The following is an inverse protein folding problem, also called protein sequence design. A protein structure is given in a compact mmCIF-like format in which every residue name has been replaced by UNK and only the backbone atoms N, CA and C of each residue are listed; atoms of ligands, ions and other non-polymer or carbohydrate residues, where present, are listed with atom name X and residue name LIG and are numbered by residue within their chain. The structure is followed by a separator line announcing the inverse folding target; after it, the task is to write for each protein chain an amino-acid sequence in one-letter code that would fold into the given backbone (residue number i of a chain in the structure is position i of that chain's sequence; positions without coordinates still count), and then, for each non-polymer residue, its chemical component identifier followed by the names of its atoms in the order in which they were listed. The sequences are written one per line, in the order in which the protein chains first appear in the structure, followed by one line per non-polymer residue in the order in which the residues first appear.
data_IF_356976846482
#
_entry.id   IF_356976846482
#
_cell.length_a   1.000
_cell.length_b   1.000
_cell.length_c   1.000
_cell.angle_alpha   90.00
_cell.angle_beta   90.00
_cell.angle_gamma   90.00
#
_symmetry.space_group_name_H-M   'P 1'
#
loop_
_entity.id
_entity.type
_entity.pdbx_description
1 polymer ?
#
# COMPACT_ATOMS: atom_id res chain seq x y z
N UNK A 1 -24.30 29.63 -0.67
CA UNK A 1 -25.00 28.10 -0.42
C UNK A 1 -25.05 27.58 -1.43
N UNK A 2 -24.36 26.64 -2.40
CA UNK A 2 -24.70 25.99 -3.47
C UNK A 2 -24.75 24.84 -3.03
N UNK A 3 -26.45 23.66 -3.46
CA UNK A 3 -27.18 23.21 -2.67
C UNK A 3 -26.05 21.73 -3.53
N UNK A 4 -25.83 21.06 -2.20
CA UNK A 4 -24.80 19.25 -2.72
C UNK A 4 -26.29 18.88 -3.11
N UNK A 5 -26.35 18.76 -4.68
CA UNK A 5 -26.83 17.44 -5.13
C UNK A 5 -26.72 16.17 -4.44
N UNK A 6 -28.19 15.56 -3.91
CA UNK A 6 -27.84 14.02 -3.57
C UNK A 6 -27.48 13.34 -4.91
N UNK A 7 -26.05 12.75 -4.81
CA UNK A 7 -25.76 11.54 -5.52
C UNK A 7 -26.85 10.92 -6.10
N UNK A 8 -27.34 10.96 -7.17
CA UNK A 8 -28.80 9.82 -7.80
C UNK A 8 -28.12 8.35 -7.29
N UNK A 9 -28.56 7.74 -6.53
CA UNK A 9 -28.52 6.40 -5.80
C UNK A 9 -28.78 5.31 -7.08
N UNK A 10 -28.53 5.28 -8.55
CA UNK A 10 -28.86 4.62 -9.82
C UNK A 10 -28.28 4.62 -10.37
N UNK A 11 -26.66 4.07 -10.00
CA UNK A 11 -25.69 3.52 -10.79
C UNK A 11 -25.70 2.27 -10.50
N UNK A 12 -25.75 1.61 -12.21
CA UNK A 12 -25.99 -0.48 -12.07
C UNK A 12 -25.01 -0.99 -11.77
N UNK A 13 -24.94 -0.39 -10.27
CA UNK A 13 -23.84 -1.61 -9.67
C UNK A 13 -24.22 -3.27 -10.05
N UNK A 14 -25.70 -3.17 -10.28
CA UNK A 14 -26.56 -4.63 -10.21
C UNK A 14 -26.17 -5.64 -11.63
N UNK A 15 -25.61 -4.90 -12.65
CA UNK A 15 -25.38 -5.87 -14.24
C UNK A 15 -24.05 -6.27 -14.25
N UNK A 16 -22.78 -6.17 -13.80
CA UNK A 16 -21.60 -6.89 -13.94
C UNK A 16 -21.21 -7.80 -12.67
N UNK A 17 -21.74 -8.98 -12.32
CA UNK A 17 -21.14 -10.02 -11.84
C UNK A 17 -21.28 -10.87 -12.95
N UNK A 18 -20.50 -10.47 -14.33
CA UNK A 18 -19.93 -12.04 -14.99
C UNK A 18 -18.71 -12.14 -14.08
N UNK A 19 -18.79 -13.82 -14.04
CA UNK A 19 -17.65 -14.66 -13.14
C UNK A 19 -16.12 -13.52 -13.73
N UNK A 20 -15.87 -13.05 -12.98
CA UNK A 20 -14.62 -12.80 -12.62
C UNK A 20 -13.77 -13.92 -13.44
N UNK A 21 -12.44 -13.56 -14.00
CA UNK A 21 -11.70 -14.56 -14.50
C UNK A 21 -10.74 -14.70 -13.60
N UNK A 22 -10.87 -16.09 -12.76
CA UNK A 22 -9.90 -16.59 -12.11
C UNK A 22 -8.40 -15.96 -12.49
N UNK A 23 -7.53 -15.65 -11.69
CA UNK A 23 -6.38 -15.57 -11.70
C UNK A 23 -5.39 -16.82 -12.00
N UNK A 24 -4.58 -17.26 -13.15
CA UNK A 24 -4.27 -18.55 -13.47
C UNK A 24 -2.94 -18.59 -12.90
N UNK A 25 -2.30 -19.60 -12.88
CA UNK A 25 -0.37 -19.54 -12.16
C UNK A 25 0.20 -19.41 -12.91
N UNK A 26 0.05 -19.48 -14.61
CA UNK A 26 0.84 -18.92 -15.43
C UNK A 26 0.44 -17.21 -15.74
N UNK A 27 -0.54 -16.72 -15.24
CA UNK A 27 -0.36 -15.41 -15.25
C UNK A 27 0.77 -14.50 -14.64
N UNK A 28 0.96 -13.50 -15.24
CA UNK A 28 2.29 -12.58 -14.60
C UNK A 28 1.16 -11.42 -13.46
N UNK A 29 1.90 -11.48 -12.37
CA UNK A 29 1.29 -10.74 -10.67
C UNK A 29 2.61 -10.27 -10.95
N UNK A 30 2.32 -8.76 -11.05
CA UNK A 30 3.58 -7.05 -10.33
C UNK A 30 2.75 -7.14 -9.11
N UNK A 31 4.36 -7.27 -8.00
CA UNK A 31 4.59 -6.68 -6.63
C UNK A 31 5.13 -5.11 -6.47
N UNK A 32 4.56 -4.00 -6.99
CA UNK A 32 5.47 -2.97 -6.88
C UNK A 32 5.68 -2.44 -5.21
N UNK A 33 7.48 -2.38 -5.25
CA UNK A 33 7.42 -2.75 -3.31
C UNK A 33 7.73 -3.76 -2.73
N UNK A 34 8.43 -5.00 -3.70
CA UNK A 34 8.41 -6.18 -3.86
C UNK A 34 9.55 -6.56 -2.79
N UNK A 35 10.75 -5.08 -2.94
CA UNK A 35 11.72 -5.24 -1.57
C UNK A 35 11.87 -4.89 -0.16
N UNK A 36 10.52 -4.24 -0.22
CA UNK A 36 9.91 -3.85 1.33
C UNK A 36 9.29 -5.27 2.28
N UNK A 37 8.75 -4.94 3.46
CA UNK A 37 7.95 -6.39 4.20
C UNK A 37 6.82 -6.89 3.81
N UNK A 38 6.17 -6.17 3.57
CA UNK A 38 4.71 -6.58 2.71
C UNK A 38 4.56 -7.43 1.46
N UNK A 39 5.79 -6.58 0.18
CA UNK A 39 5.61 -7.02 -1.38
C UNK A 39 6.46 -8.16 -1.20
N UNK A 40 7.44 -8.08 0.09
CA UNK A 40 8.33 -9.62 -0.06
C UNK A 40 7.25 -10.74 0.49
N UNK A 41 6.35 -10.65 1.52
CA UNK A 41 5.80 -11.57 2.05
C UNK A 41 4.93 -11.78 0.87
N UNK A 42 4.15 -10.47 0.27
CA UNK A 42 2.93 -10.99 -0.18
C UNK A 42 3.95 -11.78 -1.53
N UNK A 43 4.87 -11.58 -2.43
CA UNK A 43 5.49 -12.54 -3.24
C UNK A 43 5.95 -13.72 -2.96
N UNK A 44 6.05 -14.17 -1.53
CA UNK A 44 6.58 -15.62 -1.06
C UNK A 44 4.72 -16.51 -1.09
N UNK A 45 3.64 -15.50 -0.63
CA UNK A 45 2.60 -16.13 -0.59
C UNK A 45 2.00 -16.82 -1.90
N UNK A 46 2.19 -15.72 -3.22
CA UNK A 46 2.01 -15.97 -4.25
C UNK A 46 2.50 -17.60 -4.85
N UNK A 47 3.99 -17.42 -4.81
CA UNK A 47 5.42 -18.43 -4.73
C UNK A 47 4.38 -19.78 -4.35
N UNK A 48 4.37 -19.87 -2.94
CA UNK A 48 3.88 -20.96 -2.08
C UNK A 48 2.18 -21.63 -2.23
N UNK A 49 1.76 -20.51 -2.96
CA UNK A 49 -0.11 -20.84 -3.90
C UNK A 49 0.16 -21.44 -4.90
N UNK A 50 1.55 -21.73 -5.58
CA UNK A 50 2.15 -22.31 -7.01
C UNK A 50 1.70 -21.37 -8.32
N UNK A 51 1.69 -20.25 -8.17
CA UNK A 51 2.20 -18.58 -9.26
C UNK A 51 3.58 -19.24 -9.66
N UNK A 52 3.30 -19.02 -10.77
CA UNK A 52 4.96 -19.49 -11.93
C UNK A 52 5.40 -17.78 -12.23
N UNK A 53 4.51 -17.09 -12.30
CA UNK A 53 5.09 -15.51 -12.93
C UNK A 53 4.76 -14.73 -11.88
N UNK A 54 6.06 -14.26 -10.83
CA UNK A 54 5.57 -13.04 -10.03
C UNK A 54 6.86 -11.78 -10.33
N UNK A 55 6.53 -10.54 -10.72
CA UNK A 55 7.47 -9.65 -10.97
C UNK A 55 7.65 -8.69 -9.89
N UNK A 56 8.56 -9.16 -8.97
CA UNK A 56 8.62 -7.79 -7.81
C UNK A 56 9.63 -6.88 -8.65
N UNK A 57 8.89 -5.72 -8.04
CA UNK A 57 9.61 -4.18 -8.38
C UNK A 57 9.67 -3.29 -7.10
N UNK A 58 11.18 -2.74 -7.04
CA UNK A 58 11.61 -2.08 -5.71
C UNK A 58 12.48 -0.84 -6.30
N UNK A 59 12.82 0.18 -5.64
CA UNK A 59 13.66 1.43 -6.25
C UNK A 59 14.88 0.69 -5.16
N UNK A 60 14.88 -0.09 -4.04
CA UNK A 60 16.23 -0.63 -3.57
C UNK A 60 17.07 -1.37 -4.40
N UNK A 61 18.31 -1.54 -4.27
CA UNK A 61 19.00 -2.19 -4.97
C UNK A 61 18.67 -4.04 -4.04
N UNK A 62 18.82 -4.45 -5.54
CA UNK A 62 18.59 -6.03 -5.19
C UNK A 62 18.97 -6.34 -3.61
N UNK A 63 20.51 -5.92 -3.10
CA UNK A 63 21.17 -6.40 -1.91
C UNK A 63 20.26 -6.05 -0.83
N UNK A 64 19.68 -5.21 -0.65
CA UNK A 64 18.70 -4.32 0.05
C UNK A 64 17.57 -4.71 0.21
N UNK A 65 16.94 -5.86 -0.52
CA UNK A 65 15.27 -6.57 -0.48
C UNK A 65 15.44 -7.04 1.06
N UNK A 66 14.51 -6.95 1.92
CA UNK A 66 14.17 -8.13 2.73
C UNK A 66 14.33 -9.23 2.85
N UNK A 67 13.54 -9.85 1.75
CA UNK A 67 13.22 -10.92 1.01
C UNK A 67 13.84 -11.03 -0.52
N UNK A 68 14.67 -11.78 -0.30
CA UNK A 68 14.68 -12.49 -1.87
C UNK A 68 13.88 -13.98 -2.25
N UNK A 69 13.22 -13.65 -3.13
CA UNK A 69 12.56 -15.84 -3.38
C UNK A 69 13.43 -15.52 -5.05
N UNK A 70 14.20 -16.82 -5.21
CA UNK A 70 14.41 -17.24 -6.40
C UNK A 70 13.74 -17.04 -7.44
N UNK A 71 12.57 -17.66 -7.32
CA UNK A 71 11.35 -17.77 -8.29
C UNK A 71 10.73 -16.76 -8.91
N UNK A 72 11.24 -15.75 -7.84
CA UNK A 72 10.38 -14.27 -8.59
C UNK A 72 11.23 -13.33 -9.52
N UNK A 73 10.55 -12.80 -10.46
CA UNK A 73 11.67 -11.69 -11.63
C UNK A 73 11.60 -10.52 -10.55
N UNK A 74 12.83 -10.32 -10.18
CA UNK A 74 13.02 -8.95 -9.38
C UNK A 74 14.01 -7.72 -10.51
N UNK A 75 13.42 -6.50 -10.64
CA UNK A 75 13.48 -5.74 -11.23
C UNK A 75 13.65 -4.76 -9.97
N UNK A 76 15.07 -3.56 -10.13
CA UNK A 76 15.52 -2.45 -9.81
C UNK A 76 14.93 -1.21 -10.60
N UNK A 77 13.80 -0.61 -10.29
CA UNK A 77 13.14 0.46 -10.84
C UNK A 77 12.37 1.42 -10.11
N UNK A 78 12.47 3.08 -10.03
CA UNK A 78 11.82 4.22 -9.66
C UNK A 78 10.51 4.34 -10.37
N UNK A 79 9.23 3.53 -10.07
CA UNK A 79 8.27 3.40 -10.07
C UNK A 79 7.61 5.00 -9.99
N UNK A 80 8.20 6.20 -9.52
CA UNK A 80 8.23 7.70 -9.75
C UNK A 80 8.21 7.96 -11.40
N UNK A 81 8.85 7.29 -12.11
CA UNK A 81 9.18 7.39 -13.54
C UNK A 81 8.22 6.44 -14.15
N UNK A 82 7.63 7.28 -14.96
CA UNK A 82 5.95 6.81 -16.52
C UNK A 82 6.71 5.87 -17.01
N UNK A 83 8.07 5.53 -17.16
CA UNK A 83 8.37 4.54 -18.55
C UNK A 83 9.08 3.43 -17.52
N UNK A 84 9.55 3.63 -16.16
CA UNK A 84 9.75 2.11 -15.34
C UNK A 84 8.39 1.73 -15.14
N UNK A 85 7.16 2.23 -14.79
CA UNK A 85 5.95 1.57 -14.63
C UNK A 85 5.36 0.74 -15.62
N UNK A 86 5.82 1.40 -17.17
CA UNK A 86 5.19 1.15 -18.66
C UNK A 86 5.71 -0.35 -18.53
N UNK A 87 7.24 -0.17 -18.30
CA UNK A 87 8.29 -1.90 -18.42
C UNK A 87 8.33 -2.36 -17.18
N UNK A 88 7.33 -2.05 -16.18
CA UNK A 88 6.59 -3.21 -14.85
C UNK A 88 5.69 -3.83 -15.05
N UNK A 89 5.22 -2.76 -15.95
CA UNK A 89 3.49 -3.43 -16.13
C UNK A 89 3.41 -4.26 -17.72
N UNK A 90 4.22 -4.00 -17.99
CA UNK A 90 4.37 -4.92 -19.44
C UNK A 90 3.95 -6.33 -18.92
N UNK A 91 2.79 -7.24 -19.57
CA UNK A 91 1.79 -8.75 -19.44
C UNK A 91 1.63 -9.06 -18.39
N UNK A 92 1.74 -7.54 -17.18
CA UNK A 92 0.99 -8.06 -15.80
C UNK A 92 -0.54 -8.30 -16.13
N UNK A 93 -1.32 -9.33 -15.44
CA UNK A 93 -2.51 -9.55 -15.40
C UNK A 93 -3.32 -8.89 -14.38
N UNK A 94 -2.45 -9.12 -13.18
CA UNK A 94 -2.27 -8.24 -11.60
C UNK A 94 -1.72 -7.73 -10.86
N UNK A 95 -1.81 -6.31 -10.85
CA UNK A 95 -0.55 -5.50 -10.01
C UNK A 95 -1.50 -4.93 -8.30
N UNK A 96 -0.28 -5.02 -7.85
CA UNK A 96 -0.27 -4.88 -6.40
C UNK A 96 0.74 -3.83 -5.68
N UNK A 97 -0.15 -2.48 -6.02
CA UNK A 97 0.54 -1.01 -5.26
C UNK A 97 1.15 -1.00 -4.09
N UNK A 98 2.77 -2.08 -3.50
CA UNK A 98 2.75 -1.63 -2.25
C UNK A 98 3.91 -0.52 -2.06
N UNK A 99 4.19 0.14 -2.75
CA UNK A 99 4.92 0.96 -3.44
C UNK A 99 4.90 2.14 -2.52
N UNK A 100 5.62 2.61 -1.73
CA UNK A 100 5.51 3.94 -0.42
C UNK A 100 6.62 4.43 -0.02
N UNK A 101 7.17 5.66 0.01
CA UNK A 101 7.73 6.20 1.19
C UNK A 101 7.28 6.36 2.61
N UNK A 102 7.61 5.44 3.25
CA UNK A 102 6.87 5.65 4.61
C UNK A 102 7.66 4.63 5.67
N UNK A 103 6.93 5.28 6.77
CA UNK A 103 7.49 4.64 8.27
C UNK A 103 6.25 4.59 9.29
N UNK A 104 6.91 4.61 10.51
CA UNK A 104 6.21 5.03 11.75
C UNK A 104 5.89 6.81 11.66
N UNK A 105 5.04 7.09 12.84
CA UNK A 105 4.61 8.20 13.03
C UNK A 105 5.73 9.27 12.53
N UNK A 106 6.92 9.19 13.34
CA UNK A 106 8.18 9.95 13.35
C UNK A 106 8.52 10.24 12.19
N UNK A 107 8.57 9.18 11.12
CA UNK A 107 9.02 9.29 10.00
C UNK A 107 8.09 9.84 9.07
N UNK A 108 6.57 9.54 8.96
CA UNK A 108 5.49 10.52 8.33
C UNK A 108 5.69 12.05 8.61
N UNK A 109 5.55 12.10 10.03
CA UNK A 109 5.55 13.75 10.26
C UNK A 109 6.84 14.41 9.77
N UNK A 110 8.19 13.58 9.61
CA UNK A 110 9.47 14.62 9.70
C UNK A 110 9.35 14.95 8.00
N UNK A 111 8.88 13.89 7.48
CA UNK A 111 9.35 13.56 5.65
C UNK A 111 8.15 14.03 5.23
N UNK A 112 7.50 14.62 4.84
CA UNK A 112 5.97 14.59 4.35
C UNK A 112 6.33 14.84 2.95
N UNK A 113 7.30 15.35 2.35
CA UNK A 113 7.36 15.89 1.14
C UNK A 113 7.92 14.82 -0.01
N UNK A 114 8.41 13.42 1.02
CA UNK A 114 8.94 12.24 0.52
C UNK A 114 7.64 11.27 0.38
N UNK A 115 6.60 11.67 1.64
CA UNK A 115 5.41 10.82 1.67
C UNK A 115 4.36 11.20 0.01
N UNK A 116 4.04 12.63 -0.18
CA UNK A 116 3.36 13.05 -0.94
C UNK A 116 4.04 12.80 -2.38
N UNK A 117 5.29 12.47 -2.33
CA UNK A 117 5.87 12.41 -3.94
C UNK A 117 5.61 10.40 -4.16
N UNK A 118 5.00 9.85 -3.07
CA UNK A 118 4.42 8.53 -3.69
C UNK A 118 2.75 8.79 -4.53
N UNK A 119 2.65 9.76 -4.40
CA UNK A 119 1.16 9.73 -5.75
C UNK A 119 2.01 9.83 -6.84
N UNK A 120 3.26 10.26 -7.05
CA UNK A 120 3.86 9.72 -8.58
C UNK A 120 4.21 8.62 -8.86
N UNK A 121 3.72 7.44 -7.98
CA UNK A 121 4.10 6.28 -8.30
C UNK A 121 2.62 5.70 -8.31
N UNK A 122 1.71 6.30 -7.82
CA UNK A 122 0.41 6.00 -7.79
C UNK A 122 -0.68 6.12 -9.00
N UNK A 123 0.01 6.92 -9.56
CA UNK A 123 -0.43 7.43 -10.65
C UNK A 123 0.18 6.96 -11.72
N UNK A 124 1.65 6.71 -11.75
CA UNK A 124 1.80 6.54 -13.22
C UNK A 124 1.74 4.74 -13.31
N UNK A 125 1.43 4.06 -12.10
CA UNK A 125 1.36 2.73 -11.79
C UNK A 125 -0.04 2.37 -12.25
N UNK A 126 -0.98 3.09 -11.75
CA UNK A 126 -2.28 2.53 -12.00
C UNK A 126 -2.60 2.98 -13.99
N UNK A 127 -2.50 3.86 -14.55
CA UNK A 127 -2.14 4.09 -15.52
C UNK A 127 -1.49 3.26 -16.84
N UNK A 128 -0.06 2.67 -16.22
CA UNK A 128 0.49 1.72 -17.02
C UNK A 128 -0.13 0.51 -16.70
N UNK A 129 -1.00 0.14 -15.69
CA UNK A 129 -1.68 -1.05 -15.57
C UNK A 129 -2.43 -1.10 -16.25
N UNK A 130 -3.62 -0.31 -16.37
CA UNK A 130 -4.76 -0.03 -17.44
C UNK A 130 -4.60 0.11 -19.15
N UNK A 131 -3.68 0.44 -18.85
CA UNK A 131 -2.39 0.28 -20.64
C UNK A 131 -2.25 -1.15 -20.81
N UNK A 132 -1.38 -1.82 -20.59
CA UNK A 132 -1.01 -3.09 -20.24
C UNK A 132 -2.34 -3.95 -20.31
N UNK A 133 -3.52 -3.78 -19.91
CA UNK A 133 -4.82 -4.58 -20.03
C UNK A 133 -4.75 -5.60 -18.90
N UNK A 134 -4.04 -5.08 -17.48
CA UNK A 134 -4.46 -5.15 -16.43
C UNK A 134 -6.06 -5.93 -15.67
N UNK A 135 -6.10 -6.94 -15.51
CA UNK A 135 -7.85 -7.39 -14.93
C UNK A 135 -7.89 -6.38 -13.89
N UNK A 136 -7.21 -6.26 -12.65
CA UNK A 136 -6.99 -5.70 -11.09
C UNK A 136 -5.65 -5.31 -10.84
N UNK A 137 -6.05 -4.38 -10.02
CA UNK A 137 -5.50 -3.24 -9.43
C UNK A 137 -5.58 -3.26 -7.95
N UNK A 138 -4.49 -3.61 -7.36
CA UNK A 138 -4.66 -3.11 -5.34
C UNK A 138 -4.07 -2.07 -5.09
N UNK A 139 -4.51 -1.24 -4.19
CA UNK A 139 -3.88 -0.41 -3.75
C UNK A 139 -3.46 -0.24 -1.86
N UNK A 140 -2.49 -0.12 -1.71
CA UNK A 140 -2.13 -0.27 -0.13
C UNK A 140 -2.65 1.00 0.46
N UNK A 141 -3.35 1.47 0.76
CA UNK A 141 -3.74 2.62 1.82
C UNK A 141 -3.74 2.59 3.27
N UNK A 142 -3.84 3.40 3.94
CA UNK A 142 -3.37 3.51 5.51
C UNK A 142 -4.78 4.07 6.41
N UNK A 143 -4.32 3.58 7.84
CA UNK A 143 -5.18 4.11 8.48
C UNK A 143 -5.25 5.74 8.17
N UNK A 144 -4.37 6.16 7.80
CA UNK A 144 -3.86 7.67 7.87
C UNK A 144 -5.04 8.61 7.02
N UNK A 145 -5.85 7.45 5.95
CA UNK A 145 -6.66 8.30 5.33
C UNK A 145 -7.78 8.96 5.67
N UNK A 146 -8.23 8.09 7.11
CA UNK A 146 -9.47 8.81 7.85
C UNK A 146 -9.36 10.06 8.49
N UNK A 147 -10.68 10.52 8.64
CA UNK A 147 -10.45 12.05 9.28
C UNK A 147 -10.31 12.05 10.26
N UNK A 148 -9.08 12.36 11.37
CA UNK A 148 -8.06 12.60 11.86
C UNK A 148 -9.25 12.83 13.19
N UNK A 149 -9.95 14.08 13.20
CA UNK A 149 -10.93 14.61 13.57
C UNK A 149 -11.67 13.59 14.43
N UNK A 150 -12.35 12.27 13.94
CA UNK A 150 -12.84 11.30 14.74
C UNK A 150 -11.78 10.60 14.91
N UNK A 151 -10.65 10.44 15.24
CA UNK A 151 -9.77 9.56 15.70
C UNK A 151 -9.03 10.62 17.23
N UNK A 152 -9.50 11.43 17.65
CA UNK A 152 -8.85 12.30 19.13
C UNK A 152 -9.90 11.60 20.48
N UNK A 153 -10.44 10.99 20.38
CA UNK A 153 -11.16 10.82 21.47
C UNK A 153 -10.74 8.80 21.70
N UNK A 154 -10.05 8.49 22.67
CA UNK A 154 -9.65 7.41 23.17
C UNK A 154 -11.15 6.86 23.65
N UNK A 155 -12.39 6.75 23.28
CA UNK A 155 -13.21 6.19 23.16
C UNK A 155 -14.06 6.23 21.64
N UNK A 156 -13.33 6.23 21.15
CA UNK A 156 -13.84 6.46 19.54
C UNK A 156 -14.37 4.73 19.37
N UNK A 157 -15.56 4.70 18.21
CA UNK A 157 -16.10 3.85 18.26
C UNK A 157 -15.39 2.79 17.35
N UNK A 158 -14.71 2.07 16.64
CA UNK A 158 -14.19 1.50 15.50
C UNK A 158 -14.46 1.96 13.98
N UNK A 159 -13.88 2.73 13.48
CA UNK A 159 -13.89 3.38 12.27
C UNK A 159 -14.43 2.61 10.72
N UNK A 160 -15.42 2.84 10.53
CA UNK A 160 -15.81 2.37 9.25
C UNK A 160 -15.62 3.13 7.51
N UNK A 161 -15.53 2.65 6.89
CA UNK A 161 -14.77 3.12 5.74
C UNK A 161 -15.36 4.38 4.73
N UNK A 162 -16.55 4.62 5.32
CA UNK A 162 -17.15 6.10 5.01
C UNK A 162 -16.30 7.05 6.10
N UNK A 163 -16.10 7.08 6.96
CA UNK A 163 -15.28 7.64 7.78
C UNK A 163 -14.09 8.61 7.78
N UNK A 164 -13.15 8.53 6.33
CA UNK A 164 -12.39 9.06 5.84
C UNK A 164 -13.03 10.41 5.09
N UNK A 165 -14.44 10.55 5.26
CA UNK A 165 -15.00 12.01 4.75
C UNK A 165 -16.37 12.46 5.98
N UNK A 166 -16.37 13.84 5.84
CA UNK A 166 -15.87 14.54 4.89
C UNK A 166 -14.57 14.40 5.11
N UNK A 167 -13.61 14.71 4.24
CA UNK A 167 -11.81 14.61 3.98
C UNK A 167 -11.33 15.55 5.05
N UNK A 168 -10.50 14.57 6.22
CA UNK A 168 -9.62 15.31 7.30
C UNK A 168 -8.25 14.37 7.38
N UNK A 169 -7.53 13.73 6.39
CA UNK A 169 -6.70 13.22 6.55
C UNK A 169 -5.12 13.27 7.39
N UNK A 170 -4.58 12.61 7.56
CA UNK A 170 -2.91 12.92 8.45
C UNK A 170 -2.61 13.68 7.53
N UNK A 171 -1.70 14.81 7.92
CA UNK A 171 -1.17 15.86 7.20
C UNK A 171 0.07 15.45 6.43
N UNK A 172 0.13 15.03 5.09
CA UNK A 172 1.18 14.54 3.86
C UNK A 172 0.90 13.44 3.56
N UNK A 173 1.46 12.22 3.80
CA UNK A 173 0.82 10.84 4.24
C UNK A 173 -0.66 9.91 3.60
N UNK A 174 -1.36 10.87 4.51
CA UNK A 174 -3.01 10.23 4.93
C UNK A 174 -3.48 11.08 3.38
N UNK A 175 -3.30 12.54 3.25
CA UNK A 175 -3.27 12.95 2.41
C UNK A 175 -3.26 12.35 0.77
N UNK A 176 -1.85 11.69 0.43
CA UNK A 176 -1.20 11.34 -0.53
C UNK A 176 -2.26 10.10 -0.58
N UNK A 177 -2.80 9.13 0.70
CA UNK A 177 -3.07 7.73 0.75
C UNK A 177 -4.85 8.08 0.00
N UNK A 178 -5.74 9.24 0.70
CA UNK A 178 -6.97 9.52 0.30
C UNK A 178 -7.24 9.67 -1.16
N UNK A 179 -5.93 11.01 -1.90
CA UNK A 179 -5.97 11.13 -3.49
C UNK A 179 -5.93 10.02 -4.08
N UNK A 180 -4.95 8.73 -3.39
CA UNK A 180 -4.39 7.98 -4.62
C UNK A 180 -5.48 6.51 -4.47
N UNK A 181 -6.19 6.55 -3.60
CA UNK A 181 -7.84 6.34 -3.09
C UNK A 181 -8.91 6.46 -4.24
N UNK A 182 -9.23 8.16 -4.76
CA UNK A 182 -9.96 8.47 -5.57
C UNK A 182 -9.21 7.96 -6.88
N UNK A 183 -8.11 7.82 -7.46
CA UNK A 183 -7.60 7.49 -8.50
C UNK A 183 -8.12 6.20 -9.01
N UNK A 184 -7.99 5.08 -7.96
CA UNK A 184 -8.61 3.46 -7.62
C UNK A 184 -10.19 3.98 -8.30
N UNK A 185 -10.89 4.48 -7.16
CA UNK A 185 -12.30 4.63 -7.95
C UNK A 185 -12.19 5.57 -8.84
N UNK A 186 -12.19 6.14 -9.53
CA UNK A 186 -12.47 6.36 -10.61
C UNK A 186 -12.05 5.76 -12.44
N UNK A 187 -10.76 5.01 -11.95
CA UNK A 187 -9.96 3.97 -12.69
C UNK A 187 -11.22 3.11 -13.02
N UNK A 188 -11.49 2.69 -11.90
CA UNK A 188 -12.91 2.08 -11.81
C UNK A 188 -13.45 2.13 -12.62
N UNK A 189 -14.47 3.20 -12.28
CA UNK A 189 -15.74 4.08 -12.93
C UNK A 189 -15.76 4.55 -13.71
N UNK A 190 -15.02 5.32 -14.64
CA UNK A 190 -14.61 5.49 -15.79
C UNK A 190 -13.59 4.83 -17.03
N UNK A 191 -12.83 3.75 -16.35
CA UNK A 191 -11.91 3.01 -17.27
C UNK A 191 -12.18 1.74 -16.78
N UNK A 192 -12.94 1.33 -16.09
CA UNK A 192 -13.46 -0.48 -16.14
C UNK A 192 -12.35 -1.41 -15.01
N UNK A 193 -11.45 -0.69 -15.19
CA UNK A 193 -10.17 -1.05 -14.13
C UNK A 193 -10.56 -1.48 -13.03
N UNK A 194 -10.35 -2.97 -12.42
CA UNK A 194 -11.10 -3.14 -11.11
C UNK A 194 -10.40 -3.15 -9.64
N UNK A 195 -10.57 -2.13 -9.34
CA UNK A 195 -9.13 -1.52 -8.44
C UNK A 195 -9.83 -2.49 -7.06
N UNK A 196 -9.15 -2.84 -6.07
CA UNK A 196 -9.46 -2.90 -4.51
C UNK A 196 -8.46 -1.97 -4.07
N UNK A 197 -9.18 -1.65 -2.80
CA UNK A 197 -8.10 -0.60 -1.48
C UNK A 197 -8.08 -1.41 -0.45
N UNK A 198 -7.35 -1.08 0.19
CA UNK A 198 -7.26 -1.71 1.40
C UNK A 198 -6.13 -0.61 2.54
N UNK A 199 -7.03 -0.47 3.37
CA UNK A 199 -6.25 0.89 4.09
C UNK A 199 -5.60 -0.09 5.48
N UNK A 200 -4.72 -0.07 5.37
CA UNK A 200 -3.64 -1.02 5.88
C UNK A 200 -3.72 -0.19 7.68
N UNK A 201 -3.68 -0.83 8.91
CA UNK A 201 -3.50 -0.02 10.13
C UNK A 201 -2.03 -0.87 10.45
N UNK A 202 -1.43 -0.33 12.03
CA UNK A 202 -0.21 -1.15 11.98
C UNK A 202 -0.11 -2.63 11.24
N UNK A 203 1.11 -2.80 10.67
CA UNK A 203 1.14 -4.19 9.99
C UNK A 203 2.79 -4.39 10.93
N UNK A 204 3.24 -5.24 11.57
CA UNK A 204 4.08 -5.55 11.92
C UNK A 204 4.19 -7.36 11.73
N UNK A 205 5.32 -7.76 11.68
CA UNK A 205 5.85 -9.57 12.04
C UNK A 205 7.24 -9.41 11.21
N UNK A 206 7.75 -10.47 10.95
CA UNK A 206 8.98 -10.99 10.94
C UNK A 206 9.38 -11.04 9.21
N UNK A 207 10.64 -10.03 9.07
CA UNK A 207 10.79 -8.87 8.00
C UNK A 207 10.50 -7.75 8.01
N UNK A 208 9.92 -7.47 9.15
CA UNK A 208 9.44 -6.03 9.29
C UNK A 208 10.74 -5.14 10.24
N UNK A 209 10.51 -3.68 9.89
CA UNK A 209 11.51 -2.77 9.82
C UNK A 209 11.56 -2.81 11.73
N UNK A 210 12.45 -3.19 12.08
CA UNK A 210 12.38 -2.77 13.83
C UNK A 210 13.09 -1.87 14.50
N UNK A 211 14.46 -1.40 13.58
CA UNK A 211 14.77 -0.29 14.07
C UNK A 211 15.44 0.40 12.87
N UNK A 212 15.84 1.96 13.24
CA UNK A 212 16.60 2.94 12.43
C UNK A 212 15.15 3.92 11.82
N UNK A 213 14.46 4.13 12.87
CA UNK A 213 12.70 5.43 12.89
C UNK A 213 11.91 4.88 12.37
N UNK A 214 11.93 3.77 11.40
CA UNK A 214 10.94 3.62 10.40
C UNK A 214 9.56 2.50 11.07
N UNK A 215 10.19 1.70 12.28
CA UNK A 215 9.67 0.88 12.52
C UNK A 215 8.54 1.07 13.65
N UNK A 216 7.18 0.36 13.45
CA UNK A 216 6.27 0.34 14.12
C UNK A 216 6.33 0.12 15.56
N UNK A 217 5.74 0.76 16.79
CA UNK A 217 5.29 0.72 17.67
C UNK A 217 5.50 -1.18 18.64
N UNK A 218 4.80 -1.56 18.01
CA UNK A 218 5.30 -2.88 18.66
C UNK A 218 6.38 -3.46 18.26
N UNK A 219 7.23 -3.33 17.24
CA UNK A 219 8.67 -3.81 16.52
C UNK A 219 9.55 -3.08 17.60
N UNK A 220 9.43 -1.68 17.78
CA UNK A 220 10.48 -0.87 18.85
C UNK A 220 10.17 -1.52 20.12
N UNK A 221 8.92 -1.82 20.44
CA UNK A 221 8.52 -2.59 22.18
C UNK A 221 9.58 -3.80 21.96
N UNK A 222 9.23 -4.77 21.07
CA UNK A 222 10.07 -5.77 21.27
C UNK A 222 11.80 -5.53 21.21
N UNK A 223 12.14 -4.87 20.25
CA UNK A 223 13.73 -4.69 20.28
C UNK A 223 13.89 -3.80 21.70
N UNK A 224 13.12 -2.89 22.45
CA UNK A 224 13.75 -2.30 23.65
C UNK A 224 13.26 -3.58 24.79
N UNK A 225 12.80 -3.94 24.72
CA UNK A 225 12.88 -5.38 25.93
C UNK A 225 13.82 -6.21 25.46
N UNK A 226 14.26 -6.75 24.42
CA UNK A 226 15.21 -7.77 24.19
C UNK A 226 16.46 -6.77 24.85
N UNK A 227 17.14 -5.25 24.04
CA UNK A 227 17.89 -4.68 24.67
C UNK A 227 17.96 -4.74 25.95
N UNK A 228 16.92 -4.20 26.72
CA UNK A 228 16.76 -4.16 28.44
C UNK A 228 16.77 -5.61 28.82
N UNK A 229 16.70 -6.47 28.51
CA UNK A 229 17.15 -8.22 29.15
C UNK A 229 18.45 -8.59 28.67
N UNK A 230 19.51 -8.12 27.84
CA UNK A 230 20.59 -8.38 27.34
C UNK A 230 21.56 -7.33 28.33
N UNK A 231 20.96 -5.92 28.63
CA UNK A 231 21.94 -5.17 28.78
C UNK A 231 21.45 -5.01 30.86
N UNK A 232 20.78 -6.54 31.09
CA UNK A 232 20.24 -6.00 32.40
C UNK A 232 19.79 -4.99 33.26
N UNK A 233 19.25 -4.26 32.34
CA UNK A 233 18.48 -3.01 32.30
C UNK A 233 16.87 -3.38 32.49
N UNK A 234 16.35 -3.35 33.37
CA UNK A 234 15.09 -3.45 33.39
C UNK A 234 14.11 -2.51 33.58
N UNK A 235 14.40 -1.13 32.72
CA UNK A 235 13.69 -0.49 32.34
C UNK A 235 13.52 -0.36 30.74
N UNK A 236 12.07 0.23 30.36
CA UNK A 236 12.50 0.72 28.87
C UNK A 236 11.56 1.92 28.55
N UNK A 237 11.87 2.96 28.03
CA UNK A 237 11.25 3.84 27.58
C UNK A 237 10.37 4.23 26.64
N UNK A 238 8.83 4.59 26.98
CA UNK A 238 7.65 3.89 26.02
C UNK A 238 7.40 5.90 25.93
N UNK A 239 6.63 5.88 24.30
CA UNK A 239 6.12 7.42 23.89
C UNK A 239 4.88 6.70 24.20
N UNK A 240 3.88 8.18 24.82
CA UNK A 240 2.65 8.21 25.25
C UNK A 240 2.09 9.46 24.89
#
# INVERSE_FOLDING_TARGET
MVPVQEADSKTPMAKLVEKEPRLQKNDLILIAGAGGFIGGALARYFRDKGFRRIRGVDKKALPEWYQRIPEVECLTLDLSNEENCRRACEGAVEVYNLAADMGGMGFIERFRVECLRSILVNTHLIEAAYRAGAHRYFFSSSACAYNTLLQQDPKVTALKESDAYPAMAERGYGWEKLMSEMFCQEYWAERGLKTAIARFHNVYGPWGTWDGGREKAPAAICRKVIAAQDNRDHTIRIWG
#
